data_IF_074833847480
#
_entry.id   IF_074833847480
#
_cell.length_a   1.000
_cell.length_b   1.000
_cell.length_c   1.000
_cell.angle_alpha   90.00
_cell.angle_beta   90.00
_cell.angle_gamma   90.00
#
_symmetry.space_group_name_H-M   'P 1'
#
loop_
_entity.id
_entity.type
_entity.pdbx_description
1 polymer ?
#
# COMPACT_ATOMS: atom_id res chain seq x y z
N UNK A 1 -9.19 -19.50 -1.58
CA UNK A 1 -10.12 -19.85 0.10
C UNK A 1 -10.26 -18.23 0.51
N UNK A 2 -10.86 -18.06 1.21
CA UNK A 2 -11.04 -16.62 2.08
C UNK A 2 -10.33 -16.92 3.65
N UNK A 3 -9.37 -15.97 3.53
CA UNK A 3 -8.66 -15.88 4.88
C UNK A 3 -9.55 -15.51 6.13
N UNK A 4 -10.51 -14.41 5.64
CA UNK A 4 -11.68 -14.40 6.67
C UNK A 4 -12.29 -15.28 7.22
N UNK A 5 -12.42 -15.68 8.68
CA UNK A 5 -13.19 -16.83 9.34
C UNK A 5 -14.15 -16.45 9.88
N UNK A 6 -14.44 -14.68 10.03
CA UNK A 6 -15.96 -14.61 10.27
C UNK A 6 -15.77 -13.02 9.81
N UNK A 7 -16.57 -12.54 9.44
CA UNK A 7 -17.10 -11.23 9.25
C UNK A 7 -15.96 -10.24 10.07
N UNK A 8 -15.53 -9.52 9.00
CA UNK A 8 -13.84 -8.65 9.32
C UNK A 8 -13.21 -9.56 10.11
N UNK A 9 -13.14 -10.84 10.42
CA UNK A 9 -11.95 -11.69 11.32
C UNK A 9 -11.03 -11.92 10.26
N UNK A 10 -9.58 -12.07 10.53
CA UNK A 10 -8.28 -12.89 9.80
C UNK A 10 -7.62 -13.51 11.08
N UNK A 11 -8.34 -14.68 11.67
CA UNK A 11 -8.40 -15.03 13.08
C UNK A 11 -8.17 -14.63 13.93
N UNK A 12 -7.12 -14.35 14.72
CA UNK A 12 -7.38 -13.21 15.61
C UNK A 12 -7.39 -11.82 15.69
N UNK A 13 -7.03 -11.66 14.11
CA UNK A 13 -6.52 -10.33 13.81
C UNK A 13 -8.44 -9.70 13.06
N UNK A 14 -8.12 -8.27 12.72
CA UNK A 14 -9.33 -7.53 12.83
C UNK A 14 -10.30 -7.19 13.60
N UNK A 15 -11.24 -6.88 13.09
CA UNK A 15 -12.99 -6.41 13.73
C UNK A 15 -13.05 -5.03 14.15
N UNK A 16 -14.00 -4.84 14.98
CA UNK A 16 -14.21 -3.05 15.15
C UNK A 16 -13.65 -2.90 16.26
N UNK A 17 -12.78 -1.92 16.61
CA UNK A 17 -12.36 -1.36 18.32
C UNK A 17 -12.58 0.07 17.95
N UNK A 18 -13.77 0.60 18.11
CA UNK A 18 -13.91 2.32 17.54
C UNK A 18 -15.21 2.62 18.67
N UNK A 19 -15.05 3.50 18.71
CA UNK A 19 -16.02 4.08 19.86
C UNK A 19 -17.74 4.06 18.96
N UNK A 20 -18.99 3.32 20.43
CA UNK A 20 -19.73 3.11 19.86
C UNK A 20 -20.85 3.99 18.77
N UNK A 21 -20.48 5.11 18.65
CA UNK A 21 -21.20 6.62 17.66
C UNK A 21 -20.65 6.26 16.13
N UNK A 22 -19.31 5.61 16.13
CA UNK A 22 -18.98 5.40 14.56
C UNK A 22 -19.76 3.53 14.19
N UNK A 23 -19.83 2.94 15.27
CA UNK A 23 -20.62 1.68 14.70
C UNK A 23 -21.86 1.76 13.66
N UNK A 24 -22.69 2.75 13.87
CA UNK A 24 -23.94 2.94 12.56
C UNK A 24 -23.14 2.79 11.02
N UNK A 25 -22.07 3.56 10.83
CA UNK A 25 -21.30 4.25 9.92
C UNK A 25 -20.70 3.07 9.22
N UNK A 26 -20.09 2.27 9.81
CA UNK A 26 -19.24 1.05 9.93
C UNK A 26 -20.16 0.29 9.71
N UNK A 27 -21.55 -0.31 9.79
CA UNK A 27 -22.52 -1.18 9.40
C UNK A 27 -23.44 -0.63 8.26
N UNK A 28 -23.50 0.54 7.90
CA UNK A 28 -23.85 1.19 7.08
C UNK A 28 -22.41 0.54 5.77
N UNK A 29 -21.54 1.20 5.54
CA UNK A 29 -20.98 1.04 4.85
C UNK A 29 -19.93 -1.06 4.65
N UNK A 30 -20.46 -0.91 5.52
CA UNK A 30 -20.53 -3.01 5.32
C UNK A 30 -21.70 -3.25 4.48
N UNK A 31 -22.82 -3.06 4.80
CA UNK A 31 -24.16 -3.29 4.10
C UNK A 31 -23.83 -2.66 2.45
N UNK A 32 -23.49 -1.14 2.23
CA UNK A 32 -23.51 -0.80 0.83
C UNK A 32 -22.59 -1.82 0.48
N UNK A 33 -21.06 -2.06 0.65
CA UNK A 33 -20.47 -2.92 0.15
C UNK A 33 -21.04 -3.59 0.01
N UNK A 34 -21.52 -4.49 0.51
CA UNK A 34 -21.57 -6.13 0.42
C UNK A 34 -23.25 -6.12 -0.73
N UNK A 35 -23.67 -4.93 -0.73
CA UNK A 35 -24.94 -4.77 -2.14
C UNK A 35 -24.06 -4.33 -3.39
N UNK A 36 -22.92 -3.60 -3.07
CA UNK A 36 -22.26 -2.89 -4.41
C UNK A 36 -21.49 -3.99 -5.15
N UNK A 37 -20.46 -5.07 -4.32
CA UNK A 37 -20.20 -6.21 -4.63
C UNK A 37 -20.89 -7.10 -4.95
N UNK A 38 -22.19 -7.28 -5.03
CA UNK A 38 -22.89 -8.47 -5.47
C UNK A 38 -23.55 -7.80 -6.99
N UNK A 39 -23.73 -6.50 -6.60
CA UNK A 39 -23.78 -6.04 -8.29
C UNK A 39 -23.31 -5.77 -9.86
N UNK A 40 -23.72 -6.52 -10.55
CA UNK A 40 -22.87 -6.30 -11.93
C UNK A 40 -22.72 -5.12 -12.57
N UNK A 41 -23.77 -4.54 -12.04
CA UNK A 41 -23.49 -2.62 -12.80
C UNK A 41 -22.57 -2.33 -12.09
N UNK A 42 -22.40 -2.17 -10.79
CA UNK A 42 -21.15 -1.70 -9.67
C UNK A 42 -20.03 -1.91 -10.38
N UNK A 43 -19.99 -3.61 -10.59
CA UNK A 43 -19.05 -3.88 -10.95
C UNK A 43 -18.07 -3.49 -12.18
N UNK A 44 -18.80 -3.14 -13.20
CA UNK A 44 -18.51 -3.08 -14.33
C UNK A 44 -18.39 -1.38 -14.32
N UNK A 45 -18.81 -0.60 -13.58
CA UNK A 45 -18.62 0.19 -13.64
C UNK A 45 -17.50 0.73 -12.94
N UNK A 46 -17.03 0.04 -11.91
CA UNK A 46 -15.56 0.51 -11.17
C UNK A 46 -14.82 -0.19 -12.36
N UNK A 47 -14.79 -1.40 -12.93
CA UNK A 47 -13.85 -2.24 -14.14
C UNK A 47 -13.46 -1.36 -15.32
N UNK A 48 -14.87 -0.33 -15.61
CA UNK A 48 -14.69 0.35 -16.62
C UNK A 48 -14.04 1.93 -16.42
N UNK A 49 -14.24 2.29 -15.47
CA UNK A 49 -12.77 3.32 -14.07
C UNK A 49 -11.86 2.71 -14.64
N UNK A 50 -11.45 1.66 -14.17
CA UNK A 50 -10.27 0.94 -13.88
C UNK A 50 -9.46 1.02 -15.19
N UNK A 51 -10.26 0.54 -16.24
CA UNK A 51 -9.50 0.37 -17.80
C UNK A 51 -9.88 2.00 -18.58
N UNK A 52 -10.54 2.45 -18.39
CA UNK A 52 -10.43 3.74 -19.70
C UNK A 52 -9.99 5.13 -19.02
N UNK A 53 -9.77 4.97 -17.48
CA UNK A 53 -9.19 5.96 -16.88
C UNK A 53 -7.86 5.83 -16.05
N UNK A 54 -7.79 4.79 -15.53
CA UNK A 54 -6.84 4.78 -14.54
C UNK A 54 -5.28 3.84 -15.43
N UNK A 55 -6.05 3.08 -16.62
CA UNK A 55 -5.08 2.87 -17.59
C UNK A 55 -5.01 1.15 -17.68
N UNK A 56 -5.84 0.63 -16.35
CA UNK A 56 -5.23 -1.18 -16.75
C UNK A 56 -5.93 -1.87 -17.75
N UNK A 57 -5.30 -3.25 -17.80
CA UNK A 57 -4.03 -3.95 -16.89
C UNK A 57 -3.02 -2.62 -16.82
N UNK A 58 -2.02 -3.06 -15.82
CA UNK A 58 -0.78 -2.27 -16.00
C UNK A 58 -0.16 -3.79 -16.35
N UNK A 59 1.11 -3.18 -16.84
CA UNK A 59 2.16 -4.32 -17.74
C UNK A 59 2.60 -5.41 -16.81
N UNK A 60 2.96 -6.48 -17.11
CA UNK A 60 3.63 -7.35 -16.62
C UNK A 60 5.22 -6.92 -17.14
N UNK A 61 6.15 -6.46 -16.82
CA UNK A 61 7.03 -6.37 -17.88
C UNK A 61 8.87 -7.28 -16.99
N UNK A 62 9.31 -7.87 -18.26
CA UNK A 62 10.46 -8.85 -17.98
C UNK A 62 11.92 -7.79 -17.72
N UNK A 63 11.77 -7.53 -16.77
CA UNK A 63 13.31 -7.12 -16.28
C UNK A 63 14.71 -7.67 -16.52
N UNK A 64 15.24 -7.65 -17.65
CA UNK A 64 16.15 -8.48 -18.29
C UNK A 64 17.67 -8.06 -17.73
N UNK A 65 17.59 -7.15 -17.52
CA UNK A 65 18.90 -6.46 -16.87
C UNK A 65 19.49 -7.11 -15.35
N UNK A 66 18.29 -6.68 -14.72
CA UNK A 66 18.25 -7.16 -13.13
C UNK A 66 18.39 -9.03 -13.55
N UNK A 67 17.62 -9.52 -13.97
CA UNK A 67 17.81 -10.84 -14.02
C UNK A 67 19.26 -11.29 -14.38
N UNK A 68 20.05 -10.86 -15.75
CA UNK A 68 21.47 -10.90 -16.13
C UNK A 68 22.45 -10.28 -14.66
N UNK A 69 22.27 -9.76 -13.86
CA UNK A 69 22.97 -8.89 -12.94
C UNK A 69 22.49 -9.54 -11.66
N UNK A 70 21.54 -10.37 -11.53
CA UNK A 70 21.22 -10.78 -9.77
C UNK A 70 21.22 -12.44 -10.01
N UNK A 71 21.13 -12.90 -11.39
CA UNK A 71 21.56 -14.29 -11.68
C UNK A 71 20.54 -15.68 -10.88
N UNK A 72 19.69 -16.34 -11.43
CA UNK A 72 18.75 -17.03 -10.86
C UNK A 72 17.26 -17.18 -11.34
N UNK A 73 16.85 -16.69 -10.57
CA UNK A 73 15.15 -16.76 -11.19
C UNK A 73 15.28 -15.52 -12.22
N UNK A 74 14.00 -15.95 -13.49
CA UNK A 74 13.98 -14.73 -14.57
C UNK A 74 12.82 -13.28 -13.84
N UNK A 75 13.72 -12.23 -13.45
CA UNK A 75 12.95 -11.27 -12.97
C UNK A 75 11.80 -10.78 -13.36
N UNK A 76 10.75 -10.56 -12.88
CA UNK A 76 9.25 -9.96 -13.40
C UNK A 76 8.87 -8.51 -12.57
N UNK A 77 8.67 -7.34 -13.16
CA UNK A 77 7.95 -6.54 -12.67
C UNK A 77 6.32 -6.39 -13.05
N UNK A 78 5.60 -6.13 -12.15
CA UNK A 78 4.15 -5.94 -11.83
C UNK A 78 3.87 -4.22 -12.31
N UNK A 79 4.01 -3.51 -13.11
CA UNK A 79 4.40 -1.88 -13.16
C UNK A 79 2.71 -1.12 -12.32
N UNK A 80 2.61 -1.05 -11.11
CA UNK A 80 1.58 -0.18 -10.47
C UNK A 80 2.22 1.40 -10.82
N UNK A 81 3.73 1.17 -10.72
CA UNK A 81 3.95 2.63 -10.93
C UNK A 81 3.51 3.28 -12.26
N UNK A 82 3.05 2.61 -13.45
CA UNK A 82 2.07 3.28 -14.28
C UNK A 82 0.75 3.44 -14.38
N UNK A 83 0.14 3.02 -13.18
CA UNK A 83 -1.45 3.35 -13.01
C UNK A 83 -1.51 5.32 -13.13
N UNK A 84 -2.58 5.50 -13.59
CA UNK A 84 -2.82 6.71 -13.53
C UNK A 84 -2.61 7.17 -12.09
N UNK A 85 -1.59 8.03 -12.05
CA UNK A 85 -1.87 8.99 -10.74
C UNK A 85 0.01 8.73 -9.83
N UNK A 86 0.35 7.62 -11.05
CA UNK A 86 1.52 6.81 -10.61
C UNK A 86 1.73 5.93 -9.32
N UNK A 87 0.93 5.36 -8.90
CA UNK A 87 0.66 4.47 -7.92
C UNK A 87 -0.57 3.70 -7.63
N UNK A 88 -0.13 2.38 -7.40
CA UNK A 88 -1.21 1.62 -7.13
C UNK A 88 -2.71 1.87 -6.34
N UNK A 89 -2.22 2.98 -5.62
CA UNK A 89 -3.48 3.77 -5.00
C UNK A 89 -4.45 3.98 -5.24
N UNK A 90 -4.51 4.31 -7.00
CA UNK A 90 -5.71 4.40 -7.76
C UNK A 90 -6.67 3.48 -7.83
N UNK A 91 -6.38 2.59 -7.55
CA UNK A 91 -7.49 1.29 -7.70
C UNK A 91 -8.28 1.24 -6.53
N UNK A 92 -7.87 1.76 -5.07
CA UNK A 92 -8.90 1.76 -3.96
C UNK A 92 -9.92 2.87 -3.88
N UNK A 93 -9.40 3.69 -4.70
CA UNK A 93 -9.59 5.32 -4.02
C UNK A 93 -10.81 5.60 -5.07
N UNK A 94 -10.62 4.82 -6.55
CA UNK A 94 -11.72 4.90 -7.56
C UNK A 94 -12.77 4.22 -6.71
N UNK A 95 -12.61 2.72 -6.05
CA UNK A 95 -13.71 2.10 -5.73
C UNK A 95 -14.28 2.29 -4.78
N UNK A 96 -13.98 3.35 -3.77
CA UNK A 96 -14.37 3.94 -2.63
C UNK A 96 -14.98 5.12 -2.73
N UNK A 97 -14.63 5.90 -4.23
CA UNK A 97 -15.18 7.41 -4.25
C UNK A 97 -16.59 6.84 -4.90
N UNK A 98 -16.88 5.56 -6.24
CA UNK A 98 -17.82 5.31 -6.31
C UNK A 98 -19.21 4.80 -5.71
N UNK A 99 -18.48 3.89 -4.35
CA UNK A 99 -18.90 3.42 -3.20
C UNK A 99 -19.91 4.70 -2.66
N UNK A 100 -19.43 5.74 -2.43
CA UNK A 100 -19.80 6.77 -1.76
C UNK A 100 -20.37 7.61 -2.34
N UNK A 101 -20.56 7.40 -3.49
CA UNK A 101 -21.66 8.08 -4.24
C UNK A 101 -22.71 7.36 -4.33
N UNK A 102 -22.65 6.08 -4.20
CA UNK A 102 -23.60 4.83 -4.57
C UNK A 102 -24.82 5.06 -2.91
N UNK A 103 -23.88 5.28 -1.92
CA UNK A 103 -24.78 5.64 -0.25
C UNK A 103 -24.86 6.75 -0.45
N UNK A 104 -24.82 7.84 -1.63
CA UNK A 104 -25.30 9.17 -1.27
C UNK A 104 -24.68 10.28 -0.51
N UNK A 105 -23.43 9.70 0.06
CA UNK A 105 -22.46 10.70 0.47
C UNK A 105 -22.17 11.93 -0.23
N UNK A 106 -21.81 13.16 0.45
CA UNK A 106 -21.95 14.34 -0.64
C UNK A 106 -20.17 15.10 -0.21
N UNK A 107 -19.20 14.18 0.70
CA UNK A 107 -18.11 15.08 1.06
C UNK A 107 -17.27 13.11 1.01
N UNK A 108 -15.84 13.76 0.59
CA UNK A 108 -14.76 12.81 0.78
C UNK A 108 -13.80 13.34 1.81
N UNK A 109 -13.59 12.72 2.94
CA UNK A 109 -12.04 12.74 3.80
C UNK A 109 -11.17 11.68 3.38
N UNK A 110 -10.23 12.10 3.73
CA UNK A 110 -9.16 10.86 3.65
C UNK A 110 -8.14 11.61 4.19
N UNK A 111 -6.84 10.61 4.75
CA UNK A 111 -5.46 10.46 5.80
C UNK A 111 -4.26 10.59 4.40
N UNK A 112 -3.24 11.21 4.52
CA UNK A 112 -2.21 10.77 3.84
C UNK A 112 -0.66 11.21 4.46
N UNK A 113 0.23 10.00 4.14
CA UNK A 113 1.48 10.01 4.82
C UNK A 113 2.78 10.85 3.77
N UNK A 114 3.43 10.07 2.51
CA UNK A 114 3.77 10.02 1.12
C UNK A 114 3.13 11.02 0.06
N UNK A 115 1.68 11.54 0.41
CA UNK A 115 1.02 11.90 -0.18
C UNK A 115 0.32 11.54 -1.76
N UNK A 116 0.76 10.28 -1.96
CA UNK A 116 0.18 9.07 -2.79
C UNK A 116 -1.37 8.75 -2.84
N UNK A 117 -2.04 8.39 -1.47
CA UNK A 117 -2.93 8.05 -1.54
C UNK A 117 -3.93 9.49 -1.31
N UNK A 118 -3.66 10.69 -0.72
CA UNK A 118 -4.04 12.24 -0.92
C UNK A 118 -4.43 12.39 -2.34
N UNK A 119 -3.70 12.29 -3.40
CA UNK A 119 -3.12 12.69 -4.54
C UNK A 119 -4.43 11.98 -5.06
N UNK A 120 -4.33 10.56 -5.05
CA UNK A 120 -5.34 9.05 -5.53
C UNK A 120 -6.91 9.74 -5.24
N UNK A 121 -7.01 9.85 -3.79
CA UNK A 121 -8.11 10.60 -3.59
C UNK A 121 -8.91 11.60 -4.02
N UNK A 122 -8.06 12.61 -4.52
CA UNK A 122 -8.44 13.70 -4.90
C UNK A 122 -8.54 14.07 -6.26
N UNK A 123 -7.88 12.86 -7.37
CA UNK A 123 -7.91 12.79 -8.45
C UNK A 123 -9.26 11.90 -8.60
N UNK A 124 -9.81 10.74 -8.15
CA UNK A 124 -10.46 10.05 -7.69
C UNK A 124 -12.62 11.12 -7.91
N UNK A 125 -11.61 12.06 -6.57
CA UNK A 125 -12.99 13.31 -6.29
C UNK A 125 -13.31 14.48 -7.00
N UNK A 126 -12.13 14.69 -7.77
CA UNK A 126 -12.11 15.26 -9.34
C UNK A 126 -13.15 14.70 -10.19
N UNK A 127 -12.66 13.68 -10.53
CA UNK A 127 -13.20 12.95 -11.58
C UNK A 127 -15.01 12.83 -11.24
N UNK A 128 -15.25 12.46 -10.20
CA UNK A 128 -16.48 12.36 -10.19
C UNK A 128 -17.59 13.61 -9.35
N UNK A 129 -16.56 14.54 -9.17
CA UNK A 129 -17.73 16.11 -8.85
C UNK A 129 -17.50 15.94 -7.15
N UNK A 130 -17.03 15.20 -6.47
CA UNK A 130 -16.82 15.11 -4.78
C UNK A 130 -15.89 16.17 -4.17
N UNK A 131 -16.27 17.21 -3.37
CA UNK A 131 -15.72 17.77 -2.48
C UNK A 131 -14.71 16.74 -1.88
N UNK A 132 -13.04 17.37 -1.80
CA UNK A 132 -12.36 16.45 -0.94
C UNK A 132 -11.62 17.31 0.20
N UNK A 133 -11.55 16.61 1.66
CA UNK A 133 -10.50 17.39 2.28
C UNK A 133 -9.80 15.38 2.59
N UNK A 134 -8.07 16.29 2.31
CA UNK A 134 -6.92 15.31 2.90
C UNK A 134 -7.00 15.67 4.39
N UNK A 135 -6.38 15.16 5.13
CA UNK A 135 -5.65 15.09 6.51
C UNK A 135 -4.11 14.48 6.23
N UNK A 136 -3.03 15.43 6.58
CA UNK A 136 -1.74 14.87 6.59
C UNK A 136 -0.65 15.73 7.30
N UNK A 137 0.00 15.06 8.01
CA UNK A 137 0.63 15.30 9.48
C UNK A 137 1.54 16.67 8.85
N UNK A 138 1.94 17.51 9.58
CA UNK A 138 2.61 19.00 9.19
C UNK A 138 4.32 18.51 8.37
N UNK A 139 4.45 17.61 9.31
CA UNK A 139 5.98 17.00 8.70
C UNK A 139 5.76 16.41 7.91
N UNK A 140 5.06 16.09 6.87
CA UNK A 140 5.23 15.15 5.68
C UNK A 140 4.09 16.09 4.85
N UNK A 141 3.50 17.49 4.75
CA UNK A 141 3.29 18.55 4.68
C UNK A 141 4.37 18.95 3.54
N UNK A 142 5.65 19.20 4.80
CA UNK A 142 7.11 20.26 4.11
C UNK A 142 7.34 18.45 3.69
N UNK A 143 7.62 17.35 3.56
CA UNK A 143 8.73 16.72 3.12
C UNK A 143 7.66 16.31 1.80
N UNK A 144 6.64 16.26 1.34
CA UNK A 144 5.99 15.51 0.21
C UNK A 144 5.26 17.51 -0.69
N UNK A 145 5.91 18.19 -0.79
CA UNK A 145 5.12 19.36 -0.98
C UNK A 145 4.90 18.68 -2.71
N UNK A 146 5.64 18.41 -3.30
CA UNK A 146 4.78 17.81 -4.57
C UNK A 146 3.83 17.86 -5.00
N UNK A 147 3.13 16.51 -3.81
CA UNK A 147 1.96 15.84 -3.74
C UNK A 147 1.06 16.87 -2.93
N UNK A 148 1.21 17.56 -2.27
CA UNK A 148 0.48 18.69 -1.75
C UNK A 148 0.10 19.73 -2.92
N UNK A 149 1.26 20.34 -3.62
CA UNK A 149 0.65 20.95 -4.86
C UNK A 149 -0.18 20.25 -5.44
N UNK A 150 -0.08 19.11 -6.16
CA UNK A 150 -1.36 18.05 -6.95
C UNK A 150 -2.45 17.66 -6.45
N UNK A 151 -2.12 17.76 -5.02
CA UNK A 151 -3.67 17.65 -4.20
C UNK A 151 -4.84 18.73 -4.18
N UNK A 152 -3.97 20.19 -4.14
CA UNK A 152 -4.55 21.61 -3.80
C UNK A 152 -4.93 21.32 -5.77
N UNK A 153 -3.89 21.48 -6.88
CA UNK A 153 -4.82 21.50 -8.12
C UNK A 153 -5.68 20.72 -8.59
N UNK A 154 -5.78 19.95 -7.81
CA UNK A 154 -6.74 18.89 -8.01
C UNK A 154 -8.08 19.08 -7.46
N UNK A 155 -8.16 20.20 -6.62
CA UNK A 155 -9.48 20.83 -5.95
C UNK A 155 -9.60 20.49 -4.52
N UNK A 156 -8.76 19.69 -3.82
CA UNK A 156 -8.59 19.27 -2.68
C UNK A 156 -8.30 20.28 -1.57
N UNK A 157 -9.24 20.24 -0.44
CA UNK A 157 -7.90 20.71 0.60
C UNK A 157 -7.52 20.01 1.45
N UNK A 158 -5.87 20.28 1.78
CA UNK A 158 -4.98 19.61 2.33
C UNK A 158 -4.88 20.51 3.62
N UNK A 159 -5.29 19.64 4.76
CA UNK A 159 -5.72 19.86 6.41
C UNK A 159 -4.23 19.52 7.11
N UNK A 160 -3.18 20.35 7.05
CA UNK A 160 -2.03 20.23 8.10
C UNK A 160 -2.15 19.69 9.62
N UNK A 161 -1.70 18.58 10.03
CA UNK A 161 -2.12 18.42 11.65
C UNK A 161 -0.95 18.12 11.93
N UNK A 162 -0.87 19.52 13.17
CA UNK A 162 -0.02 19.37 14.53
C UNK A 162 0.63 18.44 15.12
N UNK A 163 -0.61 17.72 15.74
CA UNK A 163 -0.45 16.89 16.90
C UNK A 163 0.30 15.57 16.83
N UNK A 164 0.74 15.39 17.71
CA UNK A 164 1.46 14.47 17.84
C UNK A 164 2.97 14.11 17.23
N UNK A 165 3.06 12.97 16.68
CA UNK A 165 4.42 12.94 15.63
C UNK A 165 4.36 13.89 14.37
N UNK A 166 3.12 14.11 14.12
CA UNK A 166 3.29 15.07 12.89
C UNK A 166 3.18 14.18 11.60
N UNK A 167 2.39 12.63 11.69
CA UNK A 167 3.22 11.57 10.38
C UNK A 167 2.12 11.39 10.30
N UNK A 168 1.82 10.42 8.95
CA UNK A 168 0.58 9.48 8.75
C UNK A 168 -0.38 9.28 9.79
N UNK A 169 0.15 8.62 11.01
CA UNK A 169 -0.72 7.97 12.40
C UNK A 169 -1.51 9.45 12.91
N UNK A 170 -1.16 10.74 13.18
CA UNK A 170 -1.79 11.40 13.29
C UNK A 170 -3.11 12.07 12.57
N UNK A 171 -1.99 12.08 11.23
CA UNK A 171 -3.33 11.90 9.93
C UNK A 171 -4.53 11.23 10.31
N UNK A 172 -4.41 9.91 10.40
CA UNK A 172 -5.93 9.45 10.35
C UNK A 172 -6.39 9.13 11.41
N UNK A 173 -5.53 9.82 12.54
CA UNK A 173 -6.50 10.11 14.18
C UNK A 173 -7.92 11.16 13.51
N UNK A 174 -6.81 12.17 12.93
CA UNK A 174 -7.64 13.77 12.70
C UNK A 174 -8.91 12.87 12.14
N UNK A 175 -8.59 12.59 10.73
CA UNK A 175 -9.43 12.14 9.79
C UNK A 175 -10.65 10.89 10.16
N UNK A 176 -10.41 10.27 11.26
CA UNK A 176 -11.21 9.24 11.82
C UNK A 176 -12.25 10.36 13.12
N UNK A 177 -11.69 11.17 13.88
CA UNK A 177 -12.32 12.41 14.77
C UNK A 177 -13.20 13.06 13.63
N UNK A 178 -12.82 13.67 12.68
CA UNK A 178 -13.42 14.39 11.95
C UNK A 178 -14.67 13.53 11.31
N UNK A 179 -14.28 12.32 10.96
CA UNK A 179 -15.56 11.22 10.01
C UNK A 179 -16.68 11.35 11.23
N UNK A 180 -16.12 10.53 12.63
CA UNK A 180 -16.99 10.68 13.83
C UNK A 180 -17.99 11.47 13.62
N UNK A 181 -17.93 13.36 13.46
CA UNK A 181 -18.79 14.17 13.39
C UNK A 181 -19.20 14.40 12.45
N UNK A 182 -19.62 14.00 11.08
CA UNK A 182 -19.61 14.31 9.67
C UNK A 182 -20.23 13.07 9.00
N UNK A 183 -21.01 12.27 9.74
CA UNK A 183 -20.61 10.50 9.19
C UNK A 183 -22.27 10.54 8.17
N UNK A 184 -23.26 11.33 8.86
CA UNK A 184 -24.74 11.43 7.40
C UNK A 184 -23.90 11.92 6.13
N UNK A 185 -23.66 12.45 5.59
CA UNK A 185 -22.74 13.07 4.37
C UNK A 185 -21.49 12.80 3.90
N UNK A 186 -20.73 12.89 4.93
CA UNK A 186 -19.32 12.18 4.79
C UNK A 186 -19.11 10.71 4.44
N UNK A 187 -17.66 10.53 3.87
CA UNK A 187 -17.09 9.43 3.74
C UNK A 187 -15.68 9.50 3.71
N UNK A 188 -15.22 8.43 4.88
CA UNK A 188 -13.65 8.18 4.81
C UNK A 188 -13.29 7.27 3.91
N UNK A 189 -12.42 7.92 3.39
CA UNK A 189 -11.91 7.11 2.08
C UNK A 189 -10.49 6.73 2.78
N UNK A 190 -9.81 5.47 2.95
CA UNK A 190 -9.01 4.70 4.09
C UNK A 190 -7.78 4.29 2.73
N UNK A 191 -6.99 4.57 2.98
CA UNK A 191 -5.74 4.42 2.20
C UNK A 191 -5.16 3.10 2.18
N UNK A 192 -4.80 2.45 3.26
CA UNK A 192 -4.26 1.35 3.33
C UNK A 192 -5.60 0.33 4.13
N UNK A 193 -5.13 -1.09 3.91
CA UNK A 193 -5.65 -2.38 4.45
C UNK A 193 -5.77 -2.62 5.59
N UNK A 194 -5.89 -1.63 6.38
CA UNK A 194 -5.93 -1.28 8.08
C UNK A 194 -7.25 -0.85 8.26
N UNK A 195 -7.56 -0.60 9.66
CA UNK A 195 -8.71 -0.28 10.18
C UNK A 195 -9.74 -0.63 10.51
N UNK A 196 -10.90 0.02 10.83
CA UNK A 196 -11.67 -1.32 11.48
C UNK A 196 -12.95 -2.35 10.81
N UNK A 197 -13.47 -2.93 10.51
CA UNK A 197 -13.87 -4.05 9.74
C UNK A 197 -14.90 -2.56 9.33
N UNK A 198 -15.80 -2.79 7.91
CA UNK A 198 -15.09 -3.56 6.73
C UNK A 198 -14.29 -3.14 5.89
N UNK A 199 -13.05 -1.98 5.90
CA UNK A 199 -12.41 -1.38 5.23
C UNK A 199 -10.99 -2.44 4.85
N UNK A 200 -10.48 -3.02 6.07
CA UNK A 200 -9.60 -3.99 5.55
C UNK A 200 -9.87 -5.06 4.34
N UNK A 201 -11.05 -5.58 4.47
CA UNK A 201 -11.95 -6.56 2.89
C UNK A 201 -12.21 -5.42 1.82
N UNK A 202 -12.42 -3.92 1.82
CA UNK A 202 -12.81 -3.29 1.11
C UNK A 202 -11.44 -2.80 0.28
N UNK A 203 -10.94 -2.62 0.88
CA UNK A 203 -9.16 -1.83 0.11
C UNK A 203 -8.65 -3.24 -0.37
N UNK A 204 -8.97 -4.12 0.06
CA UNK A 204 -7.95 -5.96 -0.31
C UNK A 204 -8.32 -5.92 -1.59
N UNK A 205 -9.70 -5.89 -1.59
CA UNK A 205 -10.60 -6.34 -2.60
C UNK A 205 -10.64 -5.28 -4.15
N UNK A 206 -10.93 -4.28 -3.95
CA UNK A 206 -10.44 -3.40 -4.86
C UNK A 206 -8.96 -3.26 -5.30
N UNK A 207 -8.42 -3.52 -4.38
CA UNK A 207 -6.77 -3.51 -5.07
C UNK A 207 -6.19 -5.26 -5.39
N UNK A 208 -6.80 -6.26 -5.00
CA UNK A 208 -6.40 -7.28 -5.61
C UNK A 208 -7.00 -7.58 -7.12
N UNK A 209 -7.16 -6.64 -7.87
CA UNK A 209 -7.18 -6.14 -9.46
C UNK A 209 -5.62 -6.34 -9.93
N UNK A 210 -4.79 -5.92 -9.09
CA UNK A 210 -3.30 -6.13 -9.40
C UNK A 210 -2.72 -7.76 -9.36
N UNK A 211 -3.36 -8.52 -8.22
CA UNK A 211 -2.82 -10.39 -8.49
C UNK A 211 -4.00 -10.93 -9.46
N UNK A 212 -5.14 -10.64 -9.60
CA UNK A 212 -5.68 -10.85 -10.52
C UNK A 212 -5.24 -10.65 -12.16
N UNK A 213 -5.37 -9.80 -12.51
CA UNK A 213 -4.60 -9.46 -13.85
C UNK A 213 -2.79 -9.78 -13.83
N UNK A 214 -2.18 -10.00 -12.66
CA UNK A 214 -0.83 -11.03 -12.73
C UNK A 214 -0.97 -12.77 -13.14
N UNK A 215 -1.89 -12.98 -12.77
CA UNK A 215 -2.17 -14.57 -12.93
C UNK A 215 -2.47 -14.83 -14.58
N UNK A 216 -3.32 -14.11 -14.89
CA UNK A 216 -3.78 -13.71 -16.64
C UNK A 216 -2.61 -13.50 -17.49
N UNK A 217 -1.42 -12.73 -16.76
CA UNK A 217 -0.12 -11.82 -17.53
C UNK A 217 0.75 -13.48 -16.98
N UNK A 218 1.26 -13.85 -15.93
CA UNK A 218 1.76 -14.64 -16.05
C UNK A 218 1.53 -16.18 -16.92
N UNK A 219 0.60 -16.55 -17.19
CA UNK A 219 0.06 -17.70 -17.47
C UNK A 219 0.35 -17.35 -19.22
N UNK A 220 0.36 -15.88 -19.62
CA UNK A 220 0.17 -15.60 -20.81
C UNK A 220 1.64 -15.16 -21.23
N UNK A 221 3.14 -14.81 -19.95
CA UNK A 221 3.94 -14.41 -20.29
C UNK A 221 5.03 -15.83 -20.45
N UNK A 222 4.57 -16.58 -19.63
CA UNK A 222 5.93 -17.61 -18.85
C UNK A 222 4.85 -19.06 -19.12
N UNK A 223 3.70 -19.34 -19.09
CA UNK A 223 2.97 -20.63 -19.03
C UNK A 223 2.74 -21.15 -17.93
N UNK A 224 2.73 -20.18 -16.81
CA UNK A 224 2.41 -20.82 -15.02
C UNK A 224 2.33 -19.69 -13.99
N UNK A 225 2.14 -20.12 -13.15
CA UNK A 225 1.92 -19.16 -12.16
C UNK A 225 3.43 -18.90 -11.74
N UNK A 226 4.07 -17.53 -11.00
CA UNK A 226 4.86 -17.28 -10.68
C UNK A 226 5.47 -18.25 -9.26
N UNK A 227 6.83 -18.42 -9.51
CA UNK A 227 7.35 -19.22 -7.94
C UNK A 227 7.40 -18.40 -6.85
N UNK A 228 7.26 -17.25 -7.07
CA UNK A 228 7.42 -16.20 -5.86
C UNK A 228 6.66 -14.87 -6.77
N UNK A 229 6.15 -13.96 -5.57
CA UNK A 229 5.82 -12.77 -5.57
C UNK A 229 6.11 -12.00 -4.65
N UNK A 230 7.13 -10.76 -4.78
CA UNK A 230 7.58 -10.01 -3.23
C UNK A 230 7.05 -8.46 -3.47
N UNK A 231 6.40 -8.27 -2.62
CA UNK A 231 6.13 -6.76 -2.16
C UNK A 231 6.32 -5.92 -1.34
N UNK A 232 6.53 -4.67 -1.03
CA UNK A 232 7.22 -4.07 -0.14
C UNK A 232 5.54 -3.97 1.31
N UNK A 233 5.67 -3.98 2.68
CA UNK A 233 4.99 -3.81 3.25
C UNK A 233 5.23 -2.77 4.82
N UNK A 234 4.10 -1.71 4.30
CA UNK A 234 3.70 -0.61 5.41
C UNK A 234 2.47 -0.91 5.83
N UNK A 235 1.15 -0.05 5.87
CA UNK A 235 0.06 -0.84 6.01
C UNK A 235 -0.46 -1.82 4.93
N UNK A 236 0.04 -1.93 3.96
CA UNK A 236 -0.23 -3.43 3.59
C UNK A 236 -1.02 -3.54 2.20
N UNK A 237 -1.56 -2.06 1.40
CA UNK A 237 -2.32 -2.31 0.67
C UNK A 237 -1.73 -3.00 -0.49
N UNK A 238 -1.06 -2.24 -0.81
CA UNK A 238 -0.31 -2.71 -2.62
C UNK A 238 -0.21 -4.53 -2.48
N UNK A 239 0.57 -4.87 -1.06
CA UNK A 239 1.13 -6.43 -0.63
C UNK A 239 -0.17 -7.15 -0.88
N UNK A 240 -1.37 -6.97 -0.53
CA UNK A 240 -2.37 -7.53 -0.09
C UNK A 240 -3.30 -8.04 -1.32
N UNK A 241 -3.47 -6.44 -2.38
CA UNK A 241 -3.75 -6.72 -3.79
C UNK A 241 -2.64 -7.28 -4.61
N UNK A 242 -1.54 -7.86 -4.58
CA UNK A 242 -0.93 -8.53 -5.66
C UNK A 242 -0.99 -10.04 -4.91
N UNK A 243 -0.82 -10.31 -3.69
CA UNK A 243 -0.71 -11.20 -2.46
C UNK A 243 -1.94 -12.11 -2.65
N UNK A 244 -2.87 -11.34 -2.37
CA UNK A 244 -4.21 -12.06 -2.27
C UNK A 244 -5.13 -13.09 -3.05
N UNK A 245 -4.70 -12.77 -4.20
CA UNK A 245 -5.44 -14.12 -5.37
C UNK A 245 -4.47 -15.09 -5.61
N UNK A 246 -3.57 -15.08 -4.55
CA UNK A 246 -2.16 -16.06 -4.69
C UNK A 246 -2.48 -17.33 -3.28
N UNK A 247 -2.88 -16.63 -2.48
CA UNK A 247 -3.18 -16.95 -0.92
C UNK A 247 -3.56 -19.07 -1.14
N UNK A 248 -4.39 -19.19 -2.00
CA UNK A 248 -4.71 -20.38 -1.90
C UNK A 248 -3.71 -21.42 -2.90
N UNK A 249 -2.71 -20.79 -3.33
CA UNK A 249 -1.60 -21.44 -4.34
C UNK A 249 -0.39 -21.85 -3.66
N UNK A 250 -0.34 -23.01 -2.63
CA UNK A 250 0.48 -23.15 -1.92
C UNK A 250 1.87 -23.36 -2.59
N UNK A 251 2.15 -23.46 -4.06
CA UNK A 251 3.20 -23.54 -5.10
C UNK A 251 4.09 -21.89 -4.96
N UNK A 252 3.14 -21.22 -4.92
CA UNK A 252 3.43 -19.67 -4.68
C UNK A 252 4.00 -19.14 -3.87
N UNK A 253 5.54 -18.76 -3.65
CA UNK A 253 6.07 -18.33 -2.46
C UNK A 253 5.30 -16.77 -2.21
N UNK A 254 4.96 -16.44 -1.22
CA UNK A 254 4.57 -15.11 -0.57
C UNK A 254 5.45 -14.15 0.01
N UNK A 255 5.88 -13.01 -0.64
CA UNK A 255 6.94 -12.39 0.70
C UNK A 255 6.52 -11.10 0.52
N UNK A 256 6.81 -10.67 1.79
CA UNK A 256 6.32 -9.03 2.29
C UNK A 256 7.83 -8.39 2.76
N UNK A 257 7.91 -7.63 2.54
CA UNK A 257 9.11 -6.58 2.83
C UNK A 257 8.81 -5.02 3.91
N UNK A 258 9.19 -5.55 5.00
CA UNK A 258 8.91 -4.19 6.18
C UNK A 258 10.46 -3.30 6.08
N UNK A 259 10.44 -2.10 6.42
CA UNK A 259 11.46 -1.75 6.87
C UNK A 259 12.35 -1.34 7.82
N UNK A 260 13.24 -1.78 7.50
CA UNK A 260 13.95 -1.96 9.08
C UNK A 260 14.82 -0.57 9.19
N UNK A 261 14.68 0.61 8.87
CA UNK A 261 14.99 1.75 9.06
C UNK A 261 16.33 2.04 8.66
N UNK A 262 16.97 2.36 10.15
CA UNK A 262 18.52 2.64 10.49
C UNK A 262 18.96 0.97 11.10
N UNK A 263 18.42 -0.30 11.24
CA UNK A 263 18.66 -1.20 11.56
C UNK A 263 17.60 -1.49 12.98
N UNK A 264 17.13 -2.76 13.04
CA UNK A 264 16.43 -3.27 13.97
C UNK A 264 16.42 -2.73 15.98
N UNK A 265 17.66 -2.81 16.20
CA UNK A 265 18.31 -2.47 17.12
C UNK A 265 18.24 -1.04 17.61
N UNK A 266 17.59 0.05 16.78
CA UNK A 266 17.64 1.28 16.70
C UNK A 266 16.61 1.42 17.59
N UNK A 267 15.24 1.18 16.97
CA UNK A 267 14.18 1.25 17.54
C UNK A 267 13.69 2.43 16.38
N UNK A 268 14.49 2.53 15.44
CA UNK A 268 14.06 3.31 14.25
C UNK A 268 13.96 2.40 12.86
N UNK A 269 12.63 1.82 12.70
CA UNK A 269 12.31 0.97 11.90
C UNK A 269 10.82 1.02 11.74
N UNK A 270 9.97 0.52 10.83
CA UNK A 270 8.63 0.38 10.40
C UNK A 270 8.04 -1.41 10.42
N UNK A 271 9.11 -2.28 11.28
CA UNK A 271 8.85 -3.69 11.09
C UNK A 271 7.65 -4.21 12.18
N UNK A 272 6.36 -3.93 11.60
CA UNK A 272 5.33 -4.13 12.78
C UNK A 272 5.02 -6.05 12.39
N UNK A 273 5.00 -6.39 11.54
CA UNK A 273 5.32 -8.19 11.68
C UNK A 273 6.03 -8.74 11.75
N UNK A 274 7.64 -8.43 12.05
CA UNK A 274 8.86 -8.79 12.86
C UNK A 274 8.85 -8.68 14.21
N UNK A 275 8.56 -7.70 15.16
CA UNK A 275 8.72 -7.21 16.23
C UNK A 275 7.45 -6.61 16.77
N UNK A 276 6.26 -6.19 16.09
CA UNK A 276 5.18 -5.89 16.45
C UNK A 276 4.67 -7.12 17.61
N UNK A 277 3.40 -6.45 18.96
CA UNK A 277 2.79 -7.37 19.50
C UNK A 277 1.86 -7.21 18.78
N UNK A 278 0.59 -7.78 19.65
CA UNK A 278 -0.58 -7.94 19.07
C UNK A 278 -1.36 -6.69 20.45
N UNK A 279 -1.93 -5.87 19.28
CA UNK A 279 -3.06 -4.36 19.59
C UNK A 279 -3.69 -4.27 19.01
N UNK A 280 -4.22 -2.91 19.55
CA UNK A 280 -5.30 -2.28 18.88
C UNK A 280 -5.00 -0.63 18.15
N UNK A 281 -4.74 -0.94 16.92
CA UNK A 281 -4.53 0.67 16.36
C UNK A 281 -5.26 1.13 15.04
N UNK A 282 -5.93 2.21 15.53
CA UNK A 282 -6.85 2.67 13.94
C UNK A 282 -8.02 1.89 13.92
N UNK A 283 -8.82 1.31 15.17
CA UNK A 283 -9.43 0.62 15.21
C UNK A 283 -10.35 -1.01 14.71
N UNK A 284 -8.14 -1.12 14.63
CA UNK A 284 -8.12 -2.36 14.21
C UNK A 284 -6.96 -3.51 15.21
N UNK A 285 -7.49 -5.03 15.01
CA UNK A 285 -6.54 -5.65 16.06
C UNK A 285 -5.41 -6.04 15.14
N UNK A 286 -4.43 -5.78 15.49
CA UNK A 286 -3.57 -6.38 14.08
C UNK A 286 -1.77 -6.39 15.32
N UNK A 287 -0.57 -6.47 14.18
CA UNK A 287 0.60 -6.09 14.89
C UNK A 287 1.16 -4.97 14.90
N UNK A 288 1.46 -4.50 16.22
CA UNK A 288 1.51 -2.83 16.40
C UNK A 288 2.98 -2.95 16.95
N UNK A 289 3.78 -1.58 16.65
CA UNK A 289 4.91 -1.36 16.76
C UNK A 289 4.22 -0.52 18.38
N UNK A 290 4.79 -0.68 19.63
CA UNK A 290 4.05 -0.75 20.81
C UNK A 290 5.45 -0.91 21.87
N UNK A 291 5.23 -0.37 23.38
CA UNK A 291 6.02 -0.22 24.75
C UNK A 291 5.21 -1.79 25.30
N UNK A 292 5.79 -1.86 26.47
CA UNK A 292 4.87 -3.26 26.83
C UNK A 292 3.18 -2.57 27.77
N UNK A 293 3.38 -0.57 27.94
CA UNK A 293 2.18 -0.43 28.29
C UNK A 293 1.29 0.26 27.30
N UNK A 294 1.69 -1.01 26.43
CA UNK A 294 0.81 -0.56 25.01
C UNK A 294 0.76 0.78 24.43
N UNK A 295 1.51 1.40 24.75
CA UNK A 295 1.64 2.71 23.81
C UNK A 295 2.63 2.28 22.63
N UNK A 296 1.97 3.18 21.38
CA UNK A 296 2.62 3.20 19.90
C UNK A 296 3.77 3.59 19.85
N UNK A 297 4.76 3.47 19.62
CA UNK A 297 6.15 3.97 19.28
C UNK A 297 5.97 4.68 17.91
N UNK A 298 6.69 5.28 17.76
CA UNK A 298 6.99 5.83 16.77
C UNK A 298 7.96 5.14 15.44
N UNK A 299 6.96 4.71 14.43
CA UNK A 299 8.07 4.10 13.35
C UNK A 299 9.22 5.05 12.56
N UNK A 300 9.85 4.36 11.54
CA UNK A 300 10.93 4.86 10.79
C UNK A 300 10.86 4.27 9.59
N UNK A 301 10.93 5.22 8.61
CA UNK A 301 11.13 4.64 7.70
C UNK A 301 11.63 6.03 6.70
N UNK A 302 13.01 5.94 5.53
CA UNK A 302 13.43 6.72 4.22
C UNK A 302 12.22 6.96 3.69
N UNK A 303 11.14 6.14 3.59
CA UNK A 303 10.37 5.77 2.69
C UNK A 303 8.57 6.62 3.42
N UNK A 304 8.37 7.47 3.44
CA UNK A 304 6.82 7.77 4.04
C UNK A 304 5.95 7.37 4.20
N UNK A 305 5.63 6.19 2.93
CA UNK A 305 4.84 4.90 2.76
C UNK A 305 4.89 4.10 3.72
N UNK A 306 6.16 3.77 4.05
CA UNK A 306 6.52 2.47 5.12
C UNK A 306 6.73 3.12 6.68
N UNK A 307 6.74 4.58 6.96
CA UNK A 307 6.88 4.65 7.83
C UNK A 307 5.21 4.58 9.10
N UNK A 308 5.16 3.74 9.21
CA UNK A 308 3.73 3.15 10.08
C UNK A 308 4.20 1.81 10.85
N UNK A 309 3.61 2.66 12.32
CA UNK A 309 3.79 1.42 13.64
C UNK A 309 2.70 0.31 13.74
N UNK A 310 2.30 -0.26 12.47
CA UNK A 310 0.95 -1.14 12.45
C UNK A 310 1.38 -1.66 10.74
N UNK A 311 0.60 -2.98 10.84
CA UNK A 311 -0.10 -3.70 9.43
C UNK A 311 -1.58 -4.02 9.17
N UNK A 312 -1.86 -4.17 8.22
CA UNK A 312 -3.43 -4.86 7.63
C UNK A 312 -3.41 -6.27 8.61
N UNK A 313 -4.06 -6.80 8.98
CA UNK A 313 -4.79 -7.52 9.97
C UNK A 313 -4.47 -8.65 8.98
N UNK A 314 -5.23 -8.75 7.71
CA UNK A 314 -4.79 -9.84 6.99
C UNK A 314 -3.59 -10.69 6.63
N UNK A 315 -2.39 -9.14 6.46
CA UNK A 315 -0.83 -9.44 6.59
C UNK A 315 -0.62 -10.03 7.75
N UNK A 316 -1.09 -9.64 9.03
CA UNK A 316 -0.41 -10.12 9.83
C UNK A 316 -0.76 -11.69 10.37
N UNK A 317 -2.13 -12.14 9.95
CA UNK A 317 -2.67 -13.49 9.78
C UNK A 317 -1.77 -14.34 8.89
N UNK A 318 -1.14 -13.81 7.87
CA UNK A 318 -0.70 -14.36 6.99
C UNK A 318 0.94 -14.60 7.24
N UNK A 319 1.58 -14.06 8.10
CA UNK A 319 3.00 -13.84 8.42
C UNK A 319 2.71 -14.83 8.91
N UNK A 320 1.75 -14.86 10.56
CA UNK A 320 1.58 -15.69 11.56
C UNK A 320 1.47 -17.25 11.00
N UNK A 321 0.57 -17.64 10.41
CA UNK A 321 0.25 -18.45 9.82
C UNK A 321 1.50 -18.96 8.76
N UNK A 322 2.56 -18.65 8.79
CA UNK A 322 3.71 -18.52 7.78
C UNK A 322 2.84 -19.00 6.20
N UNK A 323 2.00 -18.69 5.84
CA UNK A 323 1.76 -17.98 4.74
C UNK A 323 2.43 -17.37 3.64
N UNK A 324 2.63 -16.04 4.50
CA UNK A 324 3.77 -14.96 3.60
C UNK A 324 5.01 -14.72 4.32
N UNK A 325 6.43 -15.33 3.54
CA UNK A 325 7.09 -14.83 4.36
C UNK A 325 7.63 -13.07 4.96
N UNK A 326 8.50 -13.04 5.55
CA UNK A 326 8.25 -11.68 5.60
C UNK A 326 10.18 -11.52 5.68
N UNK A 327 10.32 -10.34 5.27
CA UNK A 327 11.84 -9.59 4.95
C UNK A 327 11.99 -8.59 5.55
N UNK A 328 13.43 -7.85 5.81
CA UNK A 328 13.44 -6.66 6.46
C UNK A 328 14.32 -5.83 4.94
N UNK A 329 14.63 -4.81 5.02
CA UNK A 329 15.32 -3.74 4.22
C UNK A 329 15.38 -2.88 4.44
N UNK A 330 16.96 -2.52 5.12
CA UNK A 330 16.79 -0.63 5.40
C UNK A 330 17.30 0.32 4.29
N UNK A 331 17.25 1.08 5.33
CA UNK A 331 16.96 2.65 4.30
C UNK A 331 17.99 2.61 3.42
N UNK A 332 19.22 2.39 3.79
CA UNK A 332 20.50 2.07 2.80
C UNK A 332 20.57 1.20 1.84
N UNK A 333 20.02 -0.36 2.21
CA UNK A 333 19.75 -1.11 1.41
C UNK A 333 18.60 -0.61 -0.12
N UNK A 334 17.23 -0.10 0.62
CA UNK A 334 16.55 0.02 -0.24
C UNK A 334 17.21 1.39 -1.22
N UNK A 335 17.54 2.67 -0.43
CA UNK A 335 18.43 3.47 -1.78
C UNK A 335 19.54 2.54 -2.61
N UNK A 336 20.23 1.88 -2.46
CA UNK A 336 21.08 1.30 -3.17
C UNK A 336 20.51 0.57 -4.87
N UNK A 337 19.05 -0.27 -3.88
CA UNK A 337 18.47 -0.80 -5.12
C UNK A 337 17.69 -0.03 -5.69
N UNK A 338 16.90 1.57 -5.19
CA UNK A 338 16.59 2.01 -6.24
C UNK A 338 17.26 2.87 -7.00
N UNK A 339 18.87 2.89 -6.82
CA UNK A 339 19.63 2.96 -8.13
C UNK A 339 20.16 2.02 -8.85
N UNK A 340 20.29 1.06 -8.85
CA UNK A 340 20.33 -0.52 -9.27
C UNK A 340 19.37 -0.27 -10.28
N UNK A 341 18.10 -0.37 -9.66
CA UNK A 341 16.66 -0.60 -10.86
C UNK A 341 17.02 0.50 -11.89
N UNK A 342 17.14 1.85 -11.21
CA UNK A 342 17.44 3.38 -12.40
C UNK A 342 18.46 2.52 -13.31
N UNK A 343 19.77 2.40 -13.06
CA UNK A 343 20.09 2.45 -14.17
C UNK A 343 20.24 1.11 -15.05
N UNK A 344 19.64 -0.41 -14.43
CA UNK A 344 19.80 -1.36 -15.08
C UNK A 344 18.24 -1.51 -16.01
N UNK A 345 17.56 -1.07 -15.53
CA UNK A 345 15.78 -1.16 -16.39
C UNK A 345 15.80 0.68 -16.29
N UNK A 346 16.37 1.85 -16.13
CA UNK A 346 15.61 2.83 -16.55
C UNK A 346 14.39 3.10 -16.12
N UNK A 347 14.26 2.76 -15.06
CA UNK A 347 13.10 2.45 -14.31
C UNK A 347 13.05 3.25 -12.58
N UNK A 348 12.89 4.29 -12.01
CA UNK A 348 12.65 5.16 -10.79
C UNK A 348 11.83 5.06 -10.23
N UNK A 349 11.48 3.27 -9.22
CA UNK A 349 11.03 3.06 -8.42
C UNK A 349 10.76 3.88 -7.17
N UNK A 350 9.39 3.83 -6.69
CA UNK A 350 9.35 4.26 -5.54
C UNK A 350 9.74 3.98 -4.07
N UNK A 351 10.30 4.85 -3.36
CA UNK A 351 11.54 4.26 -2.15
C UNK A 351 10.71 2.78 -1.50
N UNK A 352 9.63 2.88 -1.12
CA UNK A 352 8.82 1.91 -0.82
C UNK A 352 8.84 0.73 -1.86
N UNK A 353 8.57 0.61 -3.30
CA UNK A 353 9.52 -0.56 -3.83
C UNK A 353 10.96 -0.78 -3.44
N UNK A 354 11.59 -0.05 -3.40
CA UNK A 354 12.89 -0.47 -3.35
C UNK A 354 13.40 -1.24 -2.38
N UNK A 355 12.53 -0.79 -1.19
CA UNK A 355 12.13 -2.70 -0.28
C UNK A 355 12.31 -3.73 -0.76
N UNK A 356 11.43 -3.93 -1.72
CA UNK A 356 11.09 -5.10 -2.08
C UNK A 356 12.34 -5.84 -3.08
N UNK A 357 12.84 -4.37 -3.75
CA UNK A 357 13.98 -4.97 -4.89
C UNK A 357 15.04 -5.51 -3.71
N UNK A 358 15.34 -4.67 -2.71
CA UNK A 358 16.60 -5.09 -2.07
C UNK A 358 16.46 -6.03 -1.79
N UNK A 359 15.70 -6.76 -1.37
CA UNK A 359 15.29 -8.59 -1.09
C UNK A 359 15.32 -9.46 -1.95
N UNK A 360 14.59 -8.80 -3.68
CA UNK A 360 14.71 -9.65 -4.61
C UNK A 360 15.80 -10.44 -5.57
N UNK A 361 16.87 -9.55 -5.33
CA UNK A 361 18.19 -10.34 -5.85
C UNK A 361 18.24 -11.89 -4.78
N UNK A 362 18.48 -11.45 -3.23
CA UNK A 362 18.87 -13.03 -2.59
C UNK A 362 17.63 -13.84 -3.22
N UNK A 363 16.51 -13.33 -3.12
CA UNK A 363 14.89 -14.13 -3.28
C UNK A 363 15.17 -14.85 -4.88
N UNK A 364 15.64 -14.37 -5.91
CA UNK A 364 16.00 -14.60 -7.04
C UNK A 364 17.01 -15.77 -7.00
N UNK A 365 18.28 -15.64 -6.40
CA UNK A 365 19.16 -16.59 -6.48
C UNK A 365 18.75 -17.72 -5.60
N UNK A 366 18.00 -17.53 -4.73
CA UNK A 366 17.34 -19.04 -3.70
C UNK A 366 16.37 -19.43 -4.57
N UNK A 367 15.69 -19.18 -5.65
CA UNK A 367 14.83 -19.66 -6.73
C UNK A 367 15.38 -20.32 -7.19
N UNK A 368 16.90 -19.67 -8.09
CA UNK A 368 17.43 -20.45 -8.92
C UNK A 368 16.49 -20.47 -10.64
N UNK A 369 17.81 -21.45 -11.84
CA UNK A 369 17.61 -20.64 -12.84
C UNK A 369 16.18 -21.32 -13.30
N UNK A 370 15.59 -20.80 -14.51
CA UNK A 370 14.40 -20.99 -14.90
C UNK A 370 13.45 -20.91 -14.11
N UNK A 371 13.33 -20.70 -12.66
CA UNK A 371 12.25 -19.72 -12.25
C UNK A 371 11.79 -18.44 -11.90
N UNK A 372 10.55 -18.03 -11.98
CA UNK A 372 9.90 -16.97 -12.18
C UNK A 372 9.82 -16.05 -10.93
N UNK A 373 10.38 -14.69 -10.51
CA UNK A 373 10.06 -13.85 -9.38
C UNK A 373 9.20 -12.43 -10.09
N UNK A 374 8.60 -12.46 -9.42
CA UNK A 374 7.43 -11.10 -9.59
C UNK A 374 7.57 -9.58 -8.58
N UNK A 375 7.94 -8.79 -9.21
CA UNK A 375 8.00 -7.74 -8.17
C UNK A 375 7.13 -7.08 -8.25
N UNK A 376 6.63 -6.77 -7.29
CA UNK A 376 5.61 -5.46 -7.77
C UNK A 376 5.34 -4.30 -7.20
N UNK A 377 5.83 -3.51 -8.49
CA UNK A 377 6.27 -2.10 -8.31
C UNK A 377 5.61 -0.83 -8.18
N UNK A 378 4.97 -1.03 -6.56
CA UNK A 378 3.88 -0.27 -6.34
C UNK A 378 3.40 0.98 -6.68
N UNK A 379 4.83 2.09 -7.28
CA UNK A 379 4.67 3.24 -7.34
C UNK A 379 5.56 3.75 -7.76
N UNK A 380 6.07 5.15 -8.39
CA UNK A 380 6.64 5.36 -9.25
C UNK A 380 7.73 6.55 -8.10
N UNK A 381 9.24 6.74 -8.32
CA UNK A 381 10.04 7.43 -7.30
C UNK A 381 9.93 8.67 -7.59
N UNK A 382 9.27 9.91 -8.50
CA UNK A 382 9.36 11.05 -8.84
C UNK A 382 9.20 12.02 -7.61
N UNK A 383 8.05 11.30 -6.85
CA UNK A 383 7.90 11.79 -5.57
C UNK A 383 9.28 12.06 -4.12
N UNK A 384 10.09 10.69 -4.76
CA UNK A 384 10.98 10.93 -3.89
C UNK A 384 12.53 11.37 -4.15
N UNK A 385 12.07 11.97 -5.26
CA UNK A 385 13.57 12.70 -5.82
C UNK A 385 14.08 14.07 -5.28
N UNK A 386 13.41 14.33 -4.65
CA UNK A 386 14.05 15.29 -3.34
C UNK A 386 14.38 15.26 -1.96
N UNK A 387 14.59 14.16 -1.75
CA UNK A 387 15.06 13.47 -0.72
C UNK A 387 15.87 12.44 -0.99
N UNK A 388 15.96 11.77 -1.94
CA UNK A 388 17.09 11.30 -2.53
C UNK A 388 18.24 11.81 -3.14
N UNK A 389 17.65 13.35 -3.82
CA UNK A 389 19.07 14.38 -4.54
C UNK A 389 19.71 14.90 -2.73
N UNK A 390 18.60 14.94 -1.96
CA UNK A 390 19.69 15.76 -0.60
C UNK A 390 20.59 14.72 -0.34
N UNK A 391 20.67 13.58 -0.39
CA UNK A 391 22.01 12.64 0.02
C UNK A 391 23.17 12.11 -0.93
N UNK A 392 22.93 12.96 -2.00
CA UNK A 392 23.65 12.90 -2.98
C UNK A 392 23.50 11.47 -4.28
N UNK A 393 23.68 12.15 -5.18
CA UNK A 393 23.72 10.62 -6.30
C UNK A 393 25.07 10.09 -6.32
N UNK A 394 24.89 8.39 -5.67
CA UNK A 394 26.62 7.85 -6.38
C UNK A 394 26.77 8.22 -7.97
N UNK A 395 28.13 8.21 -8.19
CA UNK A 395 28.25 8.79 -8.94
C UNK A 395 28.24 7.39 -10.36
N UNK A 396 28.66 7.47 -11.22
CA UNK A 396 28.08 6.41 -12.70
C UNK A 396 29.46 4.87 -12.28
N UNK A 397 28.46 3.80 -12.62
CA UNK A 397 29.61 3.09 -12.79
C UNK A 397 30.21 2.92 -13.41
N UNK A 398 31.87 3.20 -13.36
CA UNK A 398 32.33 2.99 -13.99
C UNK A 398 33.55 3.98 -14.39
N UNK A 399 32.67 5.26 -13.74
CA UNK A 399 33.41 7.11 -13.72
C UNK A 399 34.04 7.16 -12.83
N UNK A 400 35.69 6.93 -12.98
CA UNK A 400 36.21 7.12 -11.18
C UNK A 400 36.11 8.68 -11.49
N UNK A 401 35.86 9.19 -10.02
CA UNK A 401 35.30 10.49 -9.15
C UNK A 401 36.44 11.40 -9.87
#
# INVERSE_FOLDING_TARGET
MTTETAAGRFGRYGGRYVPETLVPALQELEEAYAAASADPAFREEVARVLREYVGRPTTLTPARRLTEAWGGANVWLKREDLAHTGAHKINNTVGQVLLARRMGKKRIIAETGAGQHGVATATACALFGLPCEVYMGALDVERQALNVFRMRALGAVVRPVESGSRTLKDAMNEAMRTWVSQVSDTHYVIGSAAGPHPYPTVVRDFQAVIGRELRTQAQAAFGGLPDAIIACVGGGSNAIGVLHPFIGDASVRLVGVEAGGHGLDTKQHGASLTLGTEGVLHGSRSLVLQDEDGQIQEAHSISAGLDYPGVGPELAHLAKTGRMEVRIATDDEALAAFYEVARLEGILPALETSHAFARGRELARELGAGKHLVINCSGRGDKDVATISARGVPPPVGVKA
#
